data_IF_674498600748
#
_entry.id   IF_674498600748
#
_cell.length_a   1.000
_cell.length_b   1.000
_cell.length_c   1.000
_cell.angle_alpha   90.00
_cell.angle_beta   90.00
_cell.angle_gamma   90.00
#
_symmetry.space_group_name_H-M   'P 1'
#
loop_
_entity.id
_entity.type
_entity.pdbx_description
1 polymer ?
#
# COMPACT_ATOMS: atom_id res chain seq x y z
N UNK A 1 47.85 -10.80 -41.14
CA UNK A 1 46.71 -10.66 -40.92
C UNK A 1 46.34 -9.47 -40.23
N UNK A 2 45.94 -8.42 -40.83
CA UNK A 2 45.65 -7.14 -40.07
C UNK A 2 44.18 -6.92 -39.78
N UNK A 3 44.05 -6.64 -38.62
CA UNK A 3 42.16 -6.08 -37.74
C UNK A 3 42.07 -4.77 -38.44
N UNK A 4 40.98 -4.44 -39.22
CA UNK A 4 40.80 -3.15 -39.62
C UNK A 4 39.54 -2.89 -38.87
N UNK A 5 39.83 -2.41 -37.81
CA UNK A 5 39.13 -1.12 -36.93
C UNK A 5 38.64 -0.05 -37.68
N UNK A 6 37.35 -0.16 -37.59
CA UNK A 6 36.36 1.10 -38.04
C UNK A 6 35.57 1.61 -37.04
N UNK A 7 36.21 2.87 -37.18
CA UNK A 7 35.64 3.95 -36.28
C UNK A 7 34.44 4.15 -35.92
N UNK A 8 34.60 3.61 -34.46
CA UNK A 8 32.97 4.18 -34.04
C UNK A 8 32.54 5.04 -33.84
N UNK A 9 31.65 5.56 -34.45
CA UNK A 9 30.56 6.39 -34.40
C UNK A 9 30.68 7.28 -33.01
N UNK A 10 30.56 8.87 -32.97
CA UNK A 10 30.71 8.89 -31.50
C UNK A 10 29.70 8.84 -30.65
N UNK A 11 29.77 8.44 -29.62
CA UNK A 11 28.17 8.19 -29.02
C UNK A 11 27.79 10.01 -28.54
N UNK A 12 26.73 9.79 -28.50
CA UNK A 12 25.65 11.25 -28.73
C UNK A 12 25.97 11.78 -26.93
N UNK A 13 26.41 12.64 -27.10
CA UNK A 13 26.70 13.19 -26.35
C UNK A 13 25.74 13.45 -25.06
N UNK A 14 25.76 13.30 -23.82
CA UNK A 14 24.77 13.26 -22.94
C UNK A 14 23.90 14.47 -22.67
N UNK A 15 22.74 14.43 -22.67
CA UNK A 15 22.18 15.72 -23.00
C UNK A 15 22.29 16.48 -21.31
N UNK A 16 22.31 17.81 -21.41
CA UNK A 16 23.08 18.73 -20.62
C UNK A 16 22.02 18.55 -19.50
N UNK A 17 23.05 18.19 -18.20
CA UNK A 17 22.42 17.94 -16.75
C UNK A 17 21.41 19.23 -16.17
N UNK A 18 20.13 19.49 -16.74
CA UNK A 18 19.40 20.37 -16.49
C UNK A 18 18.90 19.75 -15.08
N UNK A 19 19.71 19.49 -14.43
CA UNK A 19 19.03 18.99 -12.98
C UNK A 19 18.27 19.95 -11.85
N UNK A 20 17.69 21.04 -12.56
CA UNK A 20 16.85 22.41 -12.14
C UNK A 20 15.83 23.01 -13.08
N UNK A 21 15.64 22.08 -14.35
CA UNK A 21 14.62 22.95 -15.56
C UNK A 21 13.32 22.45 -14.64
N UNK A 22 12.43 23.52 -13.91
CA UNK A 22 10.98 23.63 -13.68
C UNK A 22 10.27 23.29 -14.58
N UNK A 23 10.20 21.54 -14.84
CA UNK A 23 9.28 21.47 -15.21
C UNK A 23 7.78 21.53 -15.17
N UNK A 24 7.06 22.61 -16.11
CA UNK A 24 5.41 22.30 -15.51
C UNK A 24 4.58 21.74 -15.05
N UNK A 25 4.42 21.87 -13.85
CA UNK A 25 3.51 20.91 -13.02
C UNK A 25 1.94 20.63 -13.86
N UNK A 26 2.32 19.75 -14.80
CA UNK A 26 0.42 19.43 -14.62
C UNK A 26 -0.21 18.90 -14.29
N UNK A 27 -0.81 19.38 -13.32
CA UNK A 27 -1.59 19.22 -12.58
C UNK A 27 -2.10 17.83 -13.19
N UNK A 28 -1.89 16.62 -12.95
CA UNK A 28 -3.36 15.53 -13.22
C UNK A 28 -4.68 15.91 -13.46
N UNK A 29 -4.99 15.74 -14.63
CA UNK A 29 -6.81 16.01 -14.51
C UNK A 29 -7.33 15.00 -13.18
N UNK A 30 -7.92 16.35 -12.45
CA UNK A 30 -8.90 16.33 -11.37
C UNK A 30 -9.38 14.80 -11.63
N UNK A 31 -9.29 13.64 -11.14
CA UNK A 31 -10.51 12.76 -11.99
C UNK A 31 -12.19 13.28 -11.76
N UNK A 32 -12.41 13.64 -12.80
CA UNK A 32 -13.52 14.22 -12.80
C UNK A 32 -14.51 13.05 -12.38
N UNK A 33 -14.63 12.49 -11.13
CA UNK A 33 -15.79 11.32 -10.54
C UNK A 33 -17.28 11.87 -11.94
N UNK A 34 -17.51 12.01 -12.74
CA UNK A 34 -18.58 12.07 -13.76
C UNK A 34 -19.51 11.53 -13.87
N UNK A 35 -19.62 10.33 -12.48
CA UNK A 35 -21.12 9.78 -12.35
C UNK A 35 -21.44 10.56 -10.92
N UNK A 36 -22.70 9.97 -11.03
CA UNK A 36 -23.50 10.18 -9.78
C UNK A 36 -22.62 9.43 -8.38
N UNK A 37 -22.34 10.08 -7.16
CA UNK A 37 -21.78 9.52 -5.84
C UNK A 37 -23.25 8.60 -5.87
N UNK A 38 -22.34 7.37 -6.36
CA UNK A 38 -23.16 5.81 -6.28
C UNK A 38 -22.90 5.67 -4.74
N UNK A 39 -23.64 6.17 -3.88
CA UNK A 39 -23.79 5.87 -2.29
C UNK A 39 -24.16 4.39 -2.88
N UNK A 40 -23.16 3.85 -2.99
CA UNK A 40 -23.38 2.14 -2.92
C UNK A 40 -24.26 1.57 -1.39
N UNK A 41 -25.70 1.61 -1.15
CA UNK A 41 -26.30 1.14 -0.39
C UNK A 41 -25.56 -0.29 -0.30
N UNK A 42 -24.60 -0.43 0.62
CA UNK A 42 -24.28 -1.87 0.69
C UNK A 42 -25.90 -2.79 0.74
N UNK A 43 -25.82 -3.67 0.18
CA UNK A 43 -27.03 -4.98 0.20
C UNK A 43 -26.52 -5.77 1.38
N UNK A 44 -27.80 -6.11 2.35
CA UNK A 44 -27.38 -6.67 3.43
C UNK A 44 -26.81 -7.73 3.28
N UNK A 45 -26.53 -8.78 2.31
CA UNK A 45 -25.49 -9.76 1.97
C UNK A 45 -23.81 -9.25 1.70
N UNK A 46 -23.69 -8.04 1.24
CA UNK A 46 -22.43 -7.37 1.17
C UNK A 46 -21.90 -6.81 2.32
N UNK A 47 -22.60 -6.30 3.39
CA UNK A 47 -22.15 -5.92 4.58
C UNK A 47 -22.38 -7.34 5.35
N UNK A 48 -23.06 -7.99 5.38
CA UNK A 48 -22.96 -9.50 6.13
C UNK A 48 -21.40 -10.06 5.41
N UNK A 49 -20.83 -10.03 4.37
CA UNK A 49 -20.28 -10.78 4.53
C UNK A 49 -18.47 -9.68 4.51
N UNK A 50 -18.74 -8.84 4.63
CA UNK A 50 -17.88 -7.93 5.15
C UNK A 50 -17.60 -7.74 6.45
N UNK A 51 -18.50 -7.67 7.15
CA UNK A 51 -19.13 -7.94 8.85
C UNK A 51 -17.97 -9.53 8.74
N UNK A 52 -18.14 -10.25 8.49
CA UNK A 52 -17.41 -11.30 8.08
C UNK A 52 -16.04 -11.79 8.72
N UNK A 53 -15.90 -10.94 7.28
CA UNK A 53 -14.20 -11.00 7.00
C UNK A 53 -13.37 -10.29 8.20
N UNK A 54 -13.80 -9.28 8.90
CA UNK A 54 -13.44 -8.68 9.90
C UNK A 54 -13.46 -8.77 11.58
N UNK A 55 -14.73 -10.15 11.66
CA UNK A 55 -14.57 -10.77 12.59
C UNK A 55 -14.16 -11.89 12.67
N UNK A 56 -13.70 -12.42 11.63
CA UNK A 56 -13.28 -13.82 11.53
C UNK A 56 -11.29 -13.33 11.20
N UNK A 57 -11.01 -12.61 10.98
CA UNK A 57 -9.66 -12.31 10.41
C UNK A 57 -8.44 -11.91 11.54
N UNK A 58 -7.70 -13.09 11.84
CA UNK A 58 -6.86 -13.24 12.37
C UNK A 58 -5.84 -12.70 11.70
N UNK A 59 -5.71 -11.34 11.64
CA UNK A 59 -4.53 -10.23 10.92
C UNK A 59 -3.09 -10.62 10.87
N UNK A 60 -2.82 -11.69 11.62
CA UNK A 60 -1.64 -12.51 12.13
C UNK A 60 -0.87 -13.11 11.22
N UNK A 61 -2.58 -13.74 10.27
CA UNK A 61 -1.96 -14.91 9.29
C UNK A 61 -3.01 -14.48 8.11
N UNK A 62 -3.07 -13.37 7.38
CA UNK A 62 -3.57 -12.84 6.26
C UNK A 62 -2.36 -12.98 5.54
N UNK A 63 -3.02 -13.35 3.88
CA UNK A 63 -2.49 -12.69 2.84
C UNK A 63 -2.49 -11.18 2.62
N UNK A 64 -1.50 -10.91 1.83
CA UNK A 64 -1.84 -9.45 1.39
C UNK A 64 -3.22 -9.05 0.46
N UNK A 65 -3.08 -10.26 -0.66
CA UNK A 65 -4.62 -10.13 -1.55
C UNK A 65 -6.07 -10.04 -0.32
N UNK A 66 -5.67 -10.54 0.87
CA UNK A 66 -6.81 -10.87 1.52
C UNK A 66 -6.96 -9.10 2.58
N UNK A 67 -5.59 -9.09 2.67
CA UNK A 67 -5.55 -7.64 3.65
C UNK A 67 -5.92 -6.28 2.42
N UNK A 68 -6.25 -6.51 1.19
CA UNK A 68 -6.81 -5.71 0.57
C UNK A 68 -8.30 -5.56 0.75
N UNK A 69 -9.24 -7.07 0.68
CA UNK A 69 -10.71 -6.86 1.34
C UNK A 69 -10.66 -6.30 2.75
N UNK A 70 -9.84 -6.76 3.72
CA UNK A 70 -10.33 -6.41 4.56
C UNK A 70 -9.97 -4.68 4.73
N UNK A 71 -9.18 -4.16 4.01
CA UNK A 71 -8.99 -3.06 4.25
C UNK A 71 -10.06 -2.16 3.94
N UNK A 72 -10.52 -2.83 2.69
CA UNK A 72 -12.08 -1.86 2.21
C UNK A 72 -13.07 -2.04 3.35
N UNK A 73 -13.17 -2.95 3.64
CA UNK A 73 -14.46 -3.35 4.87
C UNK A 73 -14.21 -2.66 6.12
N UNK A 74 -12.77 -2.21 6.39
CA UNK A 74 -12.42 -1.32 7.62
C UNK A 74 -13.39 0.44 7.13
N UNK A 75 -12.97 0.30 6.37
CA UNK A 75 -13.17 1.45 5.26
C UNK A 75 -14.33 2.07 5.14
N UNK A 76 -15.23 0.99 4.37
CA UNK A 76 -16.67 1.57 4.51
C UNK A 76 -17.40 1.34 5.86
N UNK A 77 -16.79 0.65 6.75
CA UNK A 77 -17.99 0.67 7.78
C UNK A 77 -17.06 1.74 8.86
N UNK A 78 -16.13 2.39 8.26
CA UNK A 78 -15.90 3.64 9.32
C UNK A 78 -15.50 3.79 10.01
N UNK A 79 -14.18 1.92 10.02
CA UNK A 79 -13.54 1.94 11.22
C UNK A 79 -12.09 2.53 11.28
N UNK A 80 -11.65 2.57 10.07
CA UNK A 80 -10.59 3.23 9.56
C UNK A 80 -10.80 4.86 8.32
N UNK A 81 -10.16 5.88 8.26
CA UNK A 81 -9.90 6.73 7.39
C UNK A 81 -9.21 6.20 6.01
N UNK A 82 -9.42 7.59 5.47
CA UNK A 82 -8.90 7.10 3.68
C UNK A 82 -7.96 6.78 3.80
N UNK A 83 -6.88 8.27 4.69
CA UNK A 83 -5.75 7.76 4.39
C UNK A 83 -5.16 6.47 5.15
N UNK A 84 -5.83 5.94 6.12
CA UNK A 84 -5.52 4.20 6.63
C UNK A 84 -5.64 3.12 5.58
N UNK A 85 -7.02 3.75 4.92
CA UNK A 85 -7.22 2.79 3.95
C UNK A 85 -6.35 2.72 2.86
N UNK A 86 -6.20 3.51 2.08
CA UNK A 86 -4.94 4.19 1.40
C UNK A 86 -3.29 3.05 1.52
N UNK A 87 -2.98 3.18 3.09
CA UNK A 87 -1.83 2.49 3.56
C UNK A 87 -2.22 1.16 3.16
N UNK A 88 -3.38 0.72 3.79
CA UNK A 88 -3.47 -1.12 4.36
C UNK A 88 -3.91 -1.53 2.49
N UNK A 89 -3.95 -0.43 1.68
CA UNK A 89 -5.39 -1.46 0.46
C UNK A 89 -3.71 -1.86 -0.55
N UNK A 90 -2.88 -0.73 -0.86
CA UNK A 90 -1.75 -1.01 -1.95
C UNK A 90 -0.70 -1.79 -0.96
N UNK A 91 -0.95 -3.25 -1.33
CA UNK A 91 0.12 -4.24 -1.11
C UNK A 91 0.94 -4.19 -2.15
N UNK A 92 2.49 -3.93 -2.06
CA UNK A 92 3.02 -4.19 -3.72
C UNK A 92 3.30 -5.49 -4.19
N UNK A 93 2.88 -6.82 -3.51
CA UNK A 93 2.89 -7.80 -3.68
C UNK A 93 1.54 -8.33 -4.98
N UNK A 94 0.93 -7.36 -4.76
CA UNK A 94 -0.07 -7.23 -5.70
C UNK A 94 0.21 -6.75 -7.58
N UNK A 95 1.20 -5.86 -7.22
CA UNK A 95 1.50 -5.38 -8.71
C UNK A 95 2.10 -6.30 -9.79
N UNK A 96 1.52 -6.34 -10.73
CA UNK A 96 2.41 -7.10 -12.17
C UNK A 96 4.01 -6.86 -12.13
N UNK A 97 4.39 -5.77 -11.79
CA UNK A 97 5.92 -5.63 -12.15
C UNK A 97 6.72 -5.80 -11.08
N UNK A 98 6.14 -6.42 -9.24
CA UNK A 98 6.66 -6.34 -8.49
C UNK A 98 8.47 -6.90 -8.53
N UNK A 99 8.22 -8.37 -9.17
CA UNK A 99 9.23 -9.24 -9.81
C UNK A 99 10.20 -8.62 -11.00
N UNK A 100 9.82 -7.61 -11.37
CA UNK A 100 10.84 -7.07 -12.08
C UNK A 100 11.45 -5.24 -11.35
N UNK A 101 10.47 -5.09 -10.48
CA UNK A 101 10.75 -3.81 -9.80
C UNK A 101 11.64 -4.11 -8.30
N UNK A 102 10.73 -4.35 -7.39
CA UNK A 102 11.26 -4.33 -6.01
C UNK A 102 11.85 -6.05 -6.07
N UNK A 103 10.92 -6.65 -6.54
CA UNK A 103 12.04 -8.30 -6.02
C UNK A 103 13.42 -8.07 -7.21
N UNK A 104 13.73 -7.42 -8.36
CA UNK A 104 14.67 -7.54 -8.53
C UNK A 104 15.35 -6.64 -7.92
N UNK A 105 15.57 -5.46 -6.64
CA UNK A 105 16.16 -5.35 -6.04
C UNK A 105 16.73 -6.08 -4.61
N UNK A 106 15.32 -6.91 -4.08
CA UNK A 106 15.47 -7.98 -2.92
C UNK A 106 16.00 -9.46 -3.32
N UNK A 107 15.48 -9.49 -4.52
CA UNK A 107 15.87 -10.93 -4.85
C UNK A 107 15.08 -11.94 -4.62
N UNK A 108 13.71 -11.01 -3.90
CA UNK A 108 12.45 -12.05 -4.02
C UNK A 108 11.28 -11.92 -4.72
N UNK A 109 10.37 -13.05 -4.89
CA UNK A 109 9.48 -13.43 -5.91
C UNK A 109 8.37 -12.27 -5.31
N UNK A 110 7.24 -12.17 -5.67
CA UNK A 110 5.82 -11.45 -5.56
C UNK A 110 4.97 -12.91 -5.08
N UNK A 111 4.92 -12.47 -3.55
CA UNK A 111 4.30 -13.71 -2.85
C UNK A 111 2.21 -12.54 -1.73
N UNK A 112 1.72 -12.60 -3.04
CA UNK A 112 0.41 -12.00 -2.79
C UNK A 112 -0.20 -12.81 -2.21
N UNK A 113 -0.33 -14.08 -2.06
CA UNK A 113 -1.14 -15.30 -1.50
C UNK A 113 0.11 -16.20 -0.05
N UNK A 114 0.88 -15.21 0.02
CA UNK A 114 1.83 -15.87 1.60
C UNK A 114 1.06 -15.04 2.41
N UNK A 115 0.36 -15.73 3.62
CA UNK A 115 0.15 -15.26 5.18
C UNK A 115 1.62 -14.18 5.69
N UNK A 116 0.90 -13.18 6.39
CA UNK A 116 1.89 -12.53 7.26
C UNK A 116 1.72 -11.54 8.16
N UNK A 117 1.86 -11.48 9.36
CA UNK A 117 1.75 -11.12 10.57
C UNK A 117 1.78 -9.35 9.95
N UNK A 118 0.46 -8.66 9.76
CA UNK A 118 0.86 -7.45 9.19
C UNK A 118 0.37 -6.41 10.81
N UNK A 119 0.45 -6.93 11.60
CA UNK A 119 0.52 -6.48 13.05
C UNK A 119 1.99 -5.90 13.22
N UNK A 120 3.12 -6.74 13.38
CA UNK A 120 3.81 -6.84 13.23
C UNK A 120 4.95 -5.76 12.19
N UNK A 121 4.35 -5.96 11.07
CA UNK A 121 4.76 -5.34 9.64
C UNK A 121 4.39 -3.97 10.36
N UNK A 122 3.42 -3.36 10.77
CA UNK A 122 2.84 -1.73 11.03
C UNK A 122 3.64 -1.22 12.33
N UNK A 123 3.65 -2.37 13.20
CA UNK A 123 4.02 -1.96 14.39
C UNK A 123 5.84 -1.59 13.89
N UNK A 124 6.17 -2.15 13.70
CA UNK A 124 7.71 -1.81 12.60
C UNK A 124 7.72 -0.80 12.30
N UNK A 125 6.46 -0.15 11.28
CA UNK A 125 6.57 1.10 10.51
C UNK A 125 6.61 2.26 11.63
N UNK A 126 5.51 1.91 12.27
CA UNK A 126 5.42 2.94 13.47
C UNK A 126 6.37 3.21 14.01
N UNK A 127 7.29 2.24 14.44
CA UNK A 127 8.52 2.50 15.74
C UNK A 127 9.65 3.33 14.57
N UNK A 128 9.54 2.75 13.49
CA UNK A 128 10.32 3.69 12.01
C UNK A 128 10.13 5.15 11.96
N UNK A 129 8.64 5.29 11.95
CA UNK A 129 8.24 7.01 12.01
C UNK A 129 8.31 7.79 13.09
N UNK A 130 8.28 6.93 14.41
CA UNK A 130 8.88 7.46 15.72
C UNK A 130 10.33 8.13 15.83
N UNK A 131 10.97 7.22 15.29
CA UNK A 131 12.29 7.53 15.25
C UNK A 131 13.12 8.47 14.27
N UNK A 132 12.74 8.16 13.04
CA UNK A 132 13.64 8.64 11.99
C UNK A 132 12.94 10.19 11.35
N UNK A 133 11.32 10.27 11.70
CA UNK A 133 10.27 11.71 11.19
C UNK A 133 9.47 11.84 12.90
N UNK A 134 9.87 11.95 13.71
CA UNK A 134 9.08 12.80 15.20
C UNK A 134 8.57 13.86 14.45
N UNK A 135 8.99 14.68 13.52
CA UNK A 135 7.83 15.86 13.25
C UNK A 135 6.36 16.06 12.89
N UNK A 136 6.44 14.74 12.49
CA UNK A 136 4.86 14.14 11.13
C UNK A 136 4.40 13.85 12.76
N UNK A 137 3.83 14.71 13.33
CA UNK A 137 2.92 14.06 15.16
C UNK A 137 1.46 13.50 14.34
N UNK A 138 0.82 13.77 13.15
CA UNK A 138 -0.31 13.60 12.53
C UNK A 138 0.28 12.42 11.47
N UNK A 139 0.95 11.76 10.94
CA UNK A 139 1.53 10.66 10.35
C UNK A 139 1.50 9.60 11.60
N UNK A 140 2.48 10.01 12.51
CA UNK A 140 2.49 9.10 13.60
C UNK A 140 0.71 8.86 14.80
N UNK A 141 0.20 10.12 14.78
CA UNK A 141 -0.79 8.92 15.31
C UNK A 141 -1.86 8.45 14.18
N UNK A 142 -1.48 8.63 13.14
CA UNK A 142 -2.47 7.44 12.20
C UNK A 142 -2.17 6.37 12.04
N UNK A 143 -0.66 5.88 12.24
CA UNK A 143 -0.13 4.85 12.21
C UNK A 143 -0.65 4.11 13.53
N UNK A 144 -0.05 4.89 14.62
CA UNK A 144 -1.02 4.61 15.94
C UNK A 144 -2.25 4.00 15.71
N UNK A 145 -3.39 4.66 14.97
CA UNK A 145 -4.24 4.62 15.16
C UNK A 145 -4.99 2.79 14.42
N UNK A 146 -4.20 3.29 13.42
CA UNK A 146 -4.40 2.01 12.61
C UNK A 146 -3.65 0.67 13.14
N UNK A 147 -2.18 0.78 13.99
CA UNK A 147 -2.26 -0.34 14.68
C UNK A 147 -3.08 -1.15 15.66
N UNK A 148 -3.63 -0.12 16.32
CA UNK A 148 -4.66 -0.33 17.37
C UNK A 148 -5.72 -1.15 16.75
N UNK A 149 -6.60 -0.38 15.64
CA UNK A 149 -7.18 -1.09 15.01
C UNK A 149 -6.91 -2.84 14.47
N UNK A 150 -5.68 -3.42 13.86
CA UNK A 150 -5.12 -4.08 13.50
C UNK A 150 -4.83 -5.43 14.79
N UNK A 151 -4.39 -4.06 16.27
CA UNK A 151 -4.17 -5.62 17.26
C UNK A 151 -6.28 -6.12 17.95
N UNK A 152 -6.60 -5.09 17.73
CA UNK A 152 -8.65 -5.61 18.40
C UNK A 152 -8.54 -6.78 17.46
N UNK A 153 -8.53 -6.55 16.15
CA UNK A 153 -8.58 -7.46 14.80
C UNK A 153 -8.19 -8.93 15.27
N UNK A 154 -7.16 -8.61 15.53
CA UNK A 154 -6.14 -9.57 16.18
C UNK A 154 -6.37 -10.41 17.29
N UNK A 155 -6.84 -9.72 18.51
CA UNK A 155 -7.25 -10.59 19.73
C UNK A 155 -8.81 -11.19 19.36
N UNK A 156 -8.42 -12.33 19.86
CA UNK A 156 -9.48 -13.41 20.20
C UNK A 156 -11.06 -12.22 20.91
N UNK A 157 -11.90 -12.22 20.24
CA UNK A 157 -13.02 -11.51 20.87
C UNK A 157 -14.01 -12.48 22.09
N UNK A 158 -13.13 -11.81 23.24
CA UNK A 158 -13.19 -11.94 24.96
C UNK A 158 -13.24 -10.59 25.34
N UNK A 159 -14.36 -9.91 24.88
CA UNK A 159 -15.24 -8.36 25.89
C UNK A 159 -16.06 -8.23 24.58
N UNK A 160 -17.32 -8.69 24.54
CA UNK A 160 -18.60 -7.72 24.71
C UNK A 160 -19.74 -9.00 24.30
N UNK A 161 -20.27 -9.29 26.29
CA UNK A 161 -21.21 -9.87 26.54
C UNK A 161 -22.52 -8.84 26.95
#
# INVERSE_FOLDING_TARGET
MSIKIEPQAPLPSPPPETSRALVPYREPPTPVITGPLVEHEATPDAIQATGKSIRTADVRHVSPRQMTTISMDLYVNGIIGWDEYAMLAFQPELHPDFDKTIGALTGEKAQPDRPRDFIETWEKHLSYKRKYNPGDARQIRQVEHLVNVLRQLGSPISMLV
#
